data_IF_741799054106
#
_entry.id   IF_741799054106
#
_cell.length_a   1.000
_cell.length_b   1.000
_cell.length_c   1.000
_cell.angle_alpha   90.00
_cell.angle_beta   90.00
_cell.angle_gamma   90.00
#
_symmetry.space_group_name_H-M   'P 1'
#
loop_
_entity.id
_entity.type
_entity.pdbx_description
1 polymer ?
#
# COMPACT_ATOMS: atom_id res chain seq x y z
N UNK A 1 -7.60 -4.95 7.49
CA UNK A 1 -6.63 -4.14 6.84
C UNK A 1 -6.46 -2.28 7.48
N UNK A 2 -5.12 -2.62 7.70
CA UNK A 2 -4.75 -1.27 8.69
C UNK A 2 -3.94 -0.43 8.22
N UNK A 3 -3.90 0.79 8.36
CA UNK A 3 -2.92 1.71 7.82
C UNK A 3 -1.67 1.28 8.35
N UNK A 4 -0.59 0.95 7.92
CA UNK A 4 0.90 1.01 8.15
C UNK A 4 1.52 2.47 8.73
N UNK A 5 1.86 2.77 9.70
CA UNK A 5 2.41 4.32 10.23
C UNK A 5 3.90 4.31 9.95
N UNK A 6 4.67 3.05 10.52
CA UNK A 6 5.75 3.06 10.27
C UNK A 6 6.15 1.22 10.29
N UNK A 7 7.14 1.44 8.97
CA UNK A 7 7.68 -0.09 8.79
C UNK A 7 9.22 0.15 8.96
N UNK A 8 10.10 -0.79 9.68
CA UNK A 8 11.27 -0.86 9.64
C UNK A 8 11.51 -2.28 9.70
N UNK A 9 12.76 -2.07 8.82
CA UNK A 9 13.55 -3.78 8.32
C UNK A 9 14.30 -4.12 9.59
N UNK A 10 14.29 -5.05 9.18
CA UNK A 10 14.72 -5.73 11.10
C UNK A 10 15.52 -7.22 10.39
N UNK A 11 16.31 -7.69 11.05
CA UNK A 11 17.11 -9.07 11.62
C UNK A 11 16.75 -9.84 12.53
N UNK A 12 15.74 -10.68 12.35
CA UNK A 12 15.60 -11.90 13.05
C UNK A 12 16.30 -13.18 13.24
N UNK A 13 16.41 -13.59 14.19
CA UNK A 13 17.52 -14.80 13.76
C UNK A 13 15.93 -15.74 14.20
N UNK A 14 15.98 -17.32 13.15
CA UNK A 14 15.20 -18.16 13.52
C UNK A 14 15.32 -19.28 14.54
N UNK A 15 14.98 -20.25 14.93
CA UNK A 15 15.24 -21.26 16.13
C UNK A 15 16.48 -22.06 15.64
N UNK A 16 16.29 -22.70 14.48
CA UNK A 16 17.37 -22.94 13.56
C UNK A 16 18.10 -21.96 13.31
N UNK A 17 18.80 -20.85 13.89
CA UNK A 17 20.06 -20.44 13.52
C UNK A 17 20.12 -19.42 12.07
N UNK A 18 19.20 -19.20 11.40
CA UNK A 18 19.01 -19.06 10.08
C UNK A 18 18.64 -16.88 10.67
N UNK A 19 19.26 -16.29 9.94
CA UNK A 19 18.81 -14.81 10.00
C UNK A 19 17.92 -14.07 8.76
N UNK A 20 16.51 -14.42 9.27
CA UNK A 20 15.31 -13.64 8.37
C UNK A 20 15.13 -12.21 8.46
N UNK A 21 15.18 -11.84 7.35
CA UNK A 21 14.61 -10.13 7.29
C UNK A 21 13.18 -9.69 7.74
N UNK A 22 12.76 -9.27 8.52
CA UNK A 22 11.80 -8.88 8.63
C UNK A 22 11.27 -7.50 8.97
N UNK A 23 9.66 -7.13 8.57
CA UNK A 23 9.47 -5.71 8.68
C UNK A 23 8.82 -5.41 9.54
N UNK A 24 9.11 -4.86 10.70
CA UNK A 24 8.28 -4.48 11.97
C UNK A 24 7.12 -3.20 11.19
N UNK A 25 5.77 -3.73 11.53
CA UNK A 25 4.26 -2.80 11.06
C UNK A 25 4.01 -2.35 12.19
N UNK A 26 3.94 -0.92 12.45
CA UNK A 26 2.66 -0.30 13.38
C UNK A 26 1.75 0.00 12.85
N UNK A 27 0.72 -0.68 13.14
CA UNK A 27 -0.94 -0.78 13.28
C UNK A 27 -1.64 -0.03 13.87
N UNK A 28 -2.18 1.23 13.24
CA UNK A 28 -3.20 1.80 14.29
C UNK A 28 -4.76 0.86 14.05
N UNK A 29 -5.07 0.92 15.40
CA UNK A 29 -6.12 0.60 15.35
C UNK A 29 -7.65 1.27 14.89
N UNK A 30 -7.88 0.34 14.08
CA UNK A 30 -9.07 0.80 13.36
C UNK A 30 -10.58 0.79 13.72
N UNK A 31 -11.67 1.70 13.28
CA UNK A 31 -13.05 1.61 14.07
C UNK A 31 -14.05 1.38 12.86
N UNK A 32 -14.71 0.44 13.22
CA UNK A 32 -15.92 0.30 12.27
C UNK A 32 -17.32 1.57 12.33
N UNK A 33 -17.39 2.48 11.44
CA UNK A 33 -17.80 3.75 11.18
C UNK A 33 -19.72 3.33 11.01
N UNK A 34 -19.79 2.37 9.55
CA UNK A 34 -21.05 2.28 8.78
C UNK A 34 -20.98 1.02 8.82
N UNK A 35 -22.16 -0.13 9.51
CA UNK A 35 -22.05 -1.16 8.77
C UNK A 35 -23.23 -1.06 7.31
N UNK A 36 -22.87 -1.28 6.02
CA UNK A 36 -24.01 -1.42 5.01
C UNK A 36 -24.83 -2.55 4.73
N UNK A 37 -25.83 -2.52 4.18
CA UNK A 37 -26.77 -4.10 4.25
C UNK A 37 -26.81 -3.98 2.90
N UNK A 38 -27.09 -4.95 2.17
CA UNK A 38 -28.11 -5.22 0.97
C UNK A 38 -29.63 -4.59 0.91
N UNK A 39 -30.10 -4.42 1.57
CA UNK A 39 -31.22 -4.06 1.94
C UNK A 39 -31.93 -2.19 1.87
N UNK A 40 -30.67 -1.94 2.35
CA UNK A 40 -30.01 -0.11 2.58
C UNK A 40 -29.14 -0.14 1.52
N UNK A 41 -28.33 -0.27 1.18
CA UNK A 41 -27.02 0.08 0.67
C UNK A 41 -27.03 -0.58 -0.88
N UNK A 42 -27.32 -1.72 -1.59
CA UNK A 42 -27.30 -2.62 -1.99
C UNK A 42 -26.44 -3.34 -2.08
N UNK A 43 -25.67 -3.68 -0.77
CA UNK A 43 -24.70 -4.30 -0.61
C UNK A 43 -24.22 -4.57 0.77
N UNK A 44 -23.50 -5.66 1.20
CA UNK A 44 -22.74 -6.02 2.90
C UNK A 44 -21.38 -5.44 2.90
N UNK A 45 -21.55 -4.56 3.41
CA UNK A 45 -19.69 -4.23 3.90
C UNK A 45 -19.84 -3.38 4.91
N UNK A 46 -18.63 -3.24 5.56
CA UNK A 46 -18.38 -2.57 6.98
C UNK A 46 -17.15 -1.19 6.07
N UNK A 47 -17.61 -0.20 6.84
CA UNK A 47 -16.85 0.83 6.74
C UNK A 47 -15.81 1.23 7.72
N UNK A 48 -14.36 1.16 7.31
CA UNK A 48 -13.62 1.03 8.70
C UNK A 48 -13.02 2.41 8.64
N UNK A 49 -13.02 3.28 9.85
CA UNK A 49 -12.09 4.55 9.81
C UNK A 49 -10.57 4.46 10.49
N UNK A 50 -10.11 4.93 9.73
CA UNK A 50 -8.26 4.80 10.01
C UNK A 50 -7.57 6.33 10.13
N UNK A 51 -6.51 6.44 11.24
CA UNK A 51 -5.88 7.53 10.98
C UNK A 51 -6.85 8.79 11.82
N UNK A 52 -6.55 9.17 13.48
CA UNK A 52 -7.46 9.53 13.96
C UNK A 52 -6.96 11.40 13.53
N UNK A 53 -7.67 11.52 13.33
CA UNK A 53 -7.56 13.55 13.15
C UNK A 53 -8.14 14.38 14.07
N UNK A 54 -7.85 15.51 14.44
CA UNK A 54 -9.12 16.69 15.40
C UNK A 54 -9.87 17.29 14.64
N UNK A 55 -10.91 17.17 15.15
CA UNK A 55 -12.23 17.64 14.69
C UNK A 55 -12.15 19.01 13.36
N UNK A 56 -11.10 20.16 13.82
CA UNK A 56 -11.24 21.30 13.30
C UNK A 56 -10.64 20.88 12.01
N UNK A 57 -9.90 19.68 11.61
CA UNK A 57 -9.58 19.26 10.06
C UNK A 57 -10.29 18.69 9.53
N UNK A 58 -11.62 18.55 9.85
CA UNK A 58 -12.66 17.60 9.31
C UNK A 58 -13.62 18.26 8.67
N UNK A 59 -14.68 18.22 7.66
CA UNK A 59 -15.40 19.51 7.16
C UNK A 59 -16.97 18.33 7.85
N UNK A 60 -17.49 19.92 7.91
CA UNK A 60 -19.18 19.40 8.71
C UNK A 60 -20.04 17.84 8.34
N UNK A 61 -20.24 18.05 6.97
CA UNK A 61 -21.12 16.49 6.77
C UNK A 61 -20.15 15.57 7.12
N UNK A 62 -18.98 15.50 6.82
CA UNK A 62 -17.74 14.01 7.43
C UNK A 62 -18.17 13.86 8.95
N UNK A 63 -18.00 14.88 10.07
CA UNK A 63 -18.19 15.48 11.02
C UNK A 63 -19.48 14.64 11.37
N UNK A 64 -20.32 14.76 10.77
CA UNK A 64 -21.81 14.28 10.92
C UNK A 64 -22.11 12.78 10.54
N UNK A 65 -21.52 12.39 9.58
CA UNK A 65 -20.88 11.21 9.51
C UNK A 65 -20.31 10.09 10.20
N UNK A 66 -19.34 10.38 10.89
CA UNK A 66 -18.53 9.83 11.71
C UNK A 66 -18.82 9.82 13.18
N UNK A 67 -19.70 10.82 13.74
CA UNK A 67 -20.56 10.87 14.93
C UNK A 67 -21.38 9.88 15.16
N UNK A 68 -21.64 9.03 14.54
CA UNK A 68 -22.59 7.82 14.68
C UNK A 68 -22.37 6.83 14.99
N UNK A 69 -20.41 6.82 15.15
CA UNK A 69 -19.75 5.83 15.86
C UNK A 69 -19.40 6.35 16.93
N UNK A 70 -19.36 7.69 17.29
CA UNK A 70 -18.88 7.92 19.08
C UNK A 70 -17.05 7.83 19.40
N UNK A 71 -16.45 7.35 18.13
CA UNK A 71 -15.43 7.08 18.54
C UNK A 71 -14.41 8.16 18.17
N UNK A 72 -14.42 8.91 17.68
CA UNK A 72 -13.72 10.65 17.08
C UNK A 72 -13.70 10.40 15.55
N UNK A 73 -13.01 11.15 15.24
CA UNK A 73 -13.11 11.89 13.65
C UNK A 73 -11.87 10.99 12.76
N UNK A 74 -11.69 10.24 12.07
CA UNK A 74 -10.54 9.85 10.88
C UNK A 74 -10.01 10.72 9.85
N UNK A 75 -8.76 10.33 9.07
CA UNK A 75 -8.52 10.90 8.27
C UNK A 75 -9.00 10.01 6.75
N UNK A 76 -9.26 8.71 6.65
CA UNK A 76 -9.13 7.82 5.96
C UNK A 76 -10.47 7.00 6.16
N UNK A 77 -11.49 7.07 5.39
CA UNK A 77 -12.72 5.51 5.71
C UNK A 77 -12.57 4.87 4.43
N UNK A 78 -12.42 3.52 4.24
CA UNK A 78 -12.56 2.41 3.60
C UNK A 78 -13.55 1.18 3.89
N UNK A 79 -14.10 0.94 2.52
CA UNK A 79 -15.30 -0.20 2.52
C UNK A 79 -14.75 -1.57 2.16
N UNK A 80 -14.75 -2.45 3.01
CA UNK A 80 -14.54 -4.02 2.77
C UNK A 80 -15.99 -4.89 2.87
N UNK A 81 -15.49 -5.67 2.10
CA UNK A 81 -16.72 -6.41 1.76
C UNK A 81 -16.31 -7.58 3.75
N UNK A 82 -18.23 -7.60 3.82
CA UNK A 82 -18.27 -8.35 5.30
C UNK A 82 -19.52 -8.81 5.31
N UNK A 83 -19.84 -10.31 6.15
CA UNK A 83 -20.76 -10.17 6.60
C UNK A 83 -21.93 -9.34 7.19
N UNK A 84 -22.93 -9.19 7.32
CA UNK A 84 -24.25 -8.53 8.12
C UNK A 84 -24.00 -9.42 9.40
N UNK A 85 -23.91 -8.59 10.58
CA UNK A 85 -23.81 -8.65 11.59
C UNK A 85 -22.41 -9.74 12.35
N UNK A 86 -21.45 -9.68 11.88
CA UNK A 86 -20.22 -9.85 12.30
C UNK A 86 -19.77 -8.74 13.23
N UNK A 87 -20.03 -7.39 12.77
CA UNK A 87 -19.29 -6.37 13.06
C UNK A 87 -20.53 -5.56 13.41
N UNK A 88 -19.83 -4.41 14.86
CA UNK A 88 -20.95 -3.47 15.30
C UNK A 88 -20.02 -2.11 14.86
N UNK A 89 -21.14 -1.28 14.99
CA UNK A 89 -21.06 -0.11 14.72
C UNK A 89 -19.79 0.55 15.93
N UNK A 90 -18.82 0.97 16.29
CA UNK A 90 -17.92 1.54 16.70
C UNK A 90 -17.01 0.69 17.26
N UNK A 91 -17.13 -0.67 17.23
CA UNK A 91 -16.29 -1.71 17.26
C UNK A 91 -14.92 -1.29 16.91
N UNK A 92 -14.15 -1.48 17.63
CA UNK A 92 -12.47 -1.16 17.27
C UNK A 92 -11.92 -2.67 16.97
N UNK A 93 -10.90 -2.78 15.66
CA UNK A 93 -10.52 -4.03 15.46
C UNK A 93 -8.88 -3.31 15.25
N UNK A 94 -8.07 -4.06 16.14
CA UNK A 94 -6.77 -3.61 16.16
C UNK A 94 -6.07 -5.28 15.87
N UNK A 95 -5.11 -5.27 16.13
CA UNK A 95 -3.78 -6.58 15.67
C UNK A 95 -4.10 -7.68 15.93
N UNK A 96 -4.95 -7.78 16.84
CA UNK A 96 -5.03 -9.25 16.97
C UNK A 96 -5.80 -10.24 16.49
N UNK A 97 -6.62 -9.44 15.15
CA UNK A 97 -7.46 -10.65 14.70
C UNK A 97 -6.26 -11.30 13.42
N UNK A 98 -4.93 -11.13 13.88
CA UNK A 98 -3.65 -11.62 13.63
C UNK A 98 -3.10 -12.79 13.67
N UNK A 99 -2.23 -13.59 13.23
CA UNK A 99 -1.95 -14.89 13.79
C UNK A 99 -0.29 -14.96 13.53
N UNK A 100 0.52 -15.18 14.10
CA UNK A 100 1.96 -15.79 13.74
C UNK A 100 1.31 -17.13 12.29
N UNK A 101 2.10 -16.52 11.47
CA UNK A 101 2.14 -18.07 10.13
C UNK A 101 1.06 -17.14 9.37
N UNK A 102 0.52 -16.79 9.74
CA UNK A 102 -0.55 -15.91 8.32
C UNK A 102 0.30 -15.31 7.07
N UNK A 103 -0.81 -15.18 6.59
CA UNK A 103 -0.05 -15.00 4.80
C UNK A 103 -1.01 -13.35 4.39
N UNK A 104 -0.31 -12.57 4.76
CA UNK A 104 -0.99 -11.14 4.35
C UNK A 104 -0.66 -10.52 3.11
N UNK A 105 -1.79 -9.47 2.47
CA UNK A 105 -0.92 -8.47 1.75
C UNK A 105 -0.93 -7.55 1.73
N UNK A 106 0.21 -6.99 1.13
CA UNK A 106 0.61 -5.48 1.83
C UNK A 106 0.37 -4.61 0.53
N UNK A 107 -0.35 -3.54 1.12
CA UNK A 107 -0.55 -2.31 -0.02
C UNK A 107 0.09 -0.87 0.71
N UNK A 108 0.83 -0.26 -0.43
CA UNK A 108 1.99 1.01 -0.17
C UNK A 108 1.92 1.52 -1.18
N UNK A 109 2.36 2.78 -1.08
CA UNK A 109 3.08 3.97 -2.14
C UNK A 109 4.05 3.54 -2.06
N UNK A 110 4.92 3.00 -3.07
CA UNK A 110 6.47 3.00 -3.17
C UNK A 110 7.17 4.33 -2.99
N UNK A 111 8.78 4.33 -2.81
CA UNK A 111 9.10 5.34 -2.73
C UNK A 111 9.47 6.05 -3.98
N UNK A 112 9.47 7.37 -4.19
CA UNK A 112 9.34 7.98 -5.34
C UNK A 112 11.19 8.19 -5.97
N UNK A 113 11.12 7.75 -7.31
CA UNK A 113 12.36 7.98 -7.52
C UNK A 113 12.84 9.23 -8.88
N UNK A 114 11.74 9.68 -8.66
CA UNK A 114 11.80 11.00 -10.02
C UNK A 114 11.57 10.67 -11.11
N UNK A 115 12.04 11.38 -12.34
CA UNK A 115 12.47 10.64 -13.83
C UNK A 115 13.63 10.22 -14.06
N UNK A 116 13.32 8.84 -14.15
CA UNK A 116 14.58 7.68 -14.56
C UNK A 116 14.70 7.59 -16.10
N UNK A 117 15.79 7.25 -16.79
CA UNK A 117 16.36 7.00 -18.13
C UNK A 117 15.81 5.62 -17.84
N UNK A 118 16.02 4.96 -19.15
CA UNK A 118 15.55 3.70 -19.63
C UNK A 118 16.77 2.83 -18.67
N UNK A 119 17.70 2.70 -18.59
CA UNK A 119 18.51 2.02 -18.00
C UNK A 119 18.19 1.37 -16.69
N UNK A 120 18.04 2.98 -15.50
CA UNK A 120 17.37 2.06 -14.31
C UNK A 120 15.91 2.03 -14.10
N UNK A 121 14.93 2.66 -14.88
CA UNK A 121 13.17 2.21 -15.17
C UNK A 121 13.56 0.86 -15.96
N UNK A 122 13.71 0.55 -16.64
CA UNK A 122 13.57 -0.83 -17.52
C UNK A 122 14.79 -1.99 -17.83
N UNK A 123 15.75 -1.31 -17.47
CA UNK A 123 17.17 -2.45 -17.08
C UNK A 123 17.67 -2.64 -18.46
N UNK A 124 17.35 -1.19 -19.69
CA UNK A 124 18.19 -0.80 -20.88
C UNK A 124 20.10 -1.53 -19.82
N UNK A 125 20.92 -1.99 -21.13
CA UNK A 125 21.93 -2.65 -21.19
C UNK A 125 22.82 -1.33 -21.43
N UNK A 126 22.55 -0.17 -22.35
CA UNK A 126 22.87 1.24 -22.55
C UNK A 126 24.35 0.75 -23.59
N UNK A 127 25.37 1.61 -23.69
CA UNK A 127 26.33 1.54 -24.94
C UNK A 127 27.28 1.49 -23.84
N UNK A 128 28.87 1.53 -25.03
CA UNK A 128 29.92 1.03 -24.36
C UNK A 128 30.84 2.45 -23.48
N UNK A 129 31.25 2.16 -22.62
CA UNK A 129 31.97 3.28 -21.97
C UNK A 129 33.08 3.98 -22.56
N UNK A 130 33.43 3.00 -23.02
CA UNK A 130 35.20 3.45 -23.89
C UNK A 130 35.18 3.36 -25.21
N UNK A 131 36.33 3.36 -26.19
CA UNK A 131 36.96 3.32 -27.45
C UNK A 131 35.68 4.11 -28.37
N UNK A 132 35.58 5.81 -27.52
CA UNK A 132 34.94 6.29 -28.26
C UNK A 132 33.32 6.50 -28.44
N UNK A 133 32.80 6.06 -27.86
CA UNK A 133 31.25 5.93 -27.94
C UNK A 133 30.59 7.05 -27.34
N UNK A 134 29.64 7.48 -28.50
CA UNK A 134 28.58 8.23 -27.95
C UNK A 134 27.53 8.10 -27.65
N UNK A 135 27.46 6.94 -27.30
CA UNK A 135 26.19 6.24 -26.85
C UNK A 135 26.42 5.46 -25.42
N UNK A 136 25.95 6.13 -24.52
CA UNK A 136 26.20 5.68 -22.95
C UNK A 136 25.26 5.26 -22.60
N UNK A 137 24.27 5.99 -22.32
CA UNK A 137 22.68 5.77 -21.56
C UNK A 137 21.34 6.24 -22.29
N UNK A 138 21.63 6.12 -23.16
CA UNK A 138 20.30 6.67 -24.57
C UNK A 138 19.47 5.03 -24.51
N UNK A 139 18.16 5.32 -25.10
CA UNK A 139 17.16 4.29 -25.02
C UNK A 139 17.99 2.93 -26.40
N UNK A 140 18.13 4.02 -27.33
CA UNK A 140 18.51 3.26 -28.89
C UNK A 140 17.59 3.73 -30.08
N UNK A 141 17.54 3.03 -30.94
CA UNK A 141 16.45 3.00 -31.77
C UNK A 141 14.73 2.94 -30.94
N UNK A 142 13.86 4.07 -31.44
CA UNK A 142 12.22 3.72 -30.85
C UNK A 142 11.42 3.23 -31.69
N UNK A 143 11.36 2.78 -32.92
CA UNK A 143 11.05 2.10 -33.73
C UNK A 143 11.59 2.55 -35.33
N UNK A 144 10.88 1.80 -36.24
CA UNK A 144 11.14 1.90 -38.08
C UNK A 144 10.57 3.22 -38.58
N UNK A 145 11.30 3.86 -39.55
CA UNK A 145 11.51 5.05 -39.78
C UNK A 145 9.73 4.84 -40.53
N UNK A 146 9.42 5.80 -42.06
CA UNK A 146 8.71 5.93 -42.51
C UNK A 146 7.23 5.29 -42.54
N UNK A 147 7.37 3.39 -42.07
CA UNK A 147 6.61 2.69 -42.07
C UNK A 147 6.21 2.32 -40.76
N UNK A 148 6.03 2.07 -39.62
CA UNK A 148 4.48 2.99 -39.27
C UNK A 148 4.32 4.19 -39.39
N UNK A 149 5.69 5.26 -39.31
CA UNK A 149 5.87 6.22 -39.67
C UNK A 149 5.27 6.98 -37.62
N UNK A 150 5.48 6.21 -36.61
CA UNK A 150 5.23 6.85 -35.46
C UNK A 150 5.61 5.72 -34.44
N UNK A 151 5.97 6.15 -33.15
CA UNK A 151 6.21 5.24 -31.98
C UNK A 151 5.28 4.33 -31.95
N UNK A 152 5.00 2.97 -31.40
CA UNK A 152 4.14 2.34 -30.71
C UNK A 152 4.11 2.72 -29.36
N UNK A 153 2.65 2.94 -29.10
CA UNK A 153 2.16 2.77 -27.40
C UNK A 153 2.89 1.25 -26.47
N UNK A 154 3.43 2.33 -25.47
CA UNK A 154 3.84 0.91 -24.94
C UNK A 154 5.26 0.70 -24.81
N UNK A 155 6.29 1.39 -26.09
CA UNK A 155 7.85 1.72 -25.93
C UNK A 155 8.34 1.98 -24.89
N UNK A 156 9.27 1.16 -24.03
CA UNK A 156 9.88 1.38 -22.94
C UNK A 156 10.43 3.05 -23.21
N UNK A 157 10.21 3.76 -22.45
CA UNK A 157 11.10 5.18 -22.34
C UNK A 157 11.32 5.76 -21.14
N UNK A 158 12.28 6.96 -20.82
CA UNK A 158 12.32 7.29 -19.57
C UNK A 158 11.15 8.04 -19.08
N UNK A 159 10.79 7.54 -17.61
CA UNK A 159 9.45 8.40 -17.29
C UNK A 159 9.70 8.21 -15.76
N UNK A 160 8.72 8.97 -15.05
CA UNK A 160 7.94 8.55 -13.48
C UNK A 160 8.37 7.42 -12.99
N UNK A 161 9.11 7.20 -12.33
CA UNK A 161 9.36 6.44 -11.51
C UNK A 161 9.17 6.02 -10.12
N UNK A 162 8.52 5.19 -9.48
CA UNK A 162 8.01 5.34 -7.61
C UNK A 162 7.04 6.15 -7.56
N UNK A 163 6.61 6.55 -6.40
CA UNK A 163 5.43 7.25 -6.23
C UNK A 163 4.08 6.50 -6.59
N UNK A 164 4.04 5.05 -6.71
CA UNK A 164 2.65 4.61 -7.39
C UNK A 164 2.54 3.49 -5.97
N UNK A 165 1.23 3.34 -6.43
CA UNK A 165 0.36 2.04 -5.72
C UNK A 165 0.82 0.90 -5.88
N UNK A 166 1.61 -0.15 -4.90
CA UNK A 166 2.24 -1.40 -5.34
C UNK A 166 1.39 -2.26 -4.05
N UNK A 167 1.34 -3.73 -4.32
CA UNK A 167 1.16 -4.87 -3.56
C UNK A 167 2.35 -6.08 -3.27
N UNK A 168 2.20 -6.61 -2.93
CA UNK A 168 3.16 -6.92 -2.52
C UNK A 168 2.50 -8.49 -1.52
N UNK A 169 2.09 -9.17 -2.24
CA UNK A 169 1.41 -10.67 -2.07
C UNK A 169 2.17 -11.74 -1.21
N UNK A 170 1.16 -12.38 -0.57
CA UNK A 170 2.01 -13.81 0.20
C UNK A 170 3.25 -13.26 1.40
N UNK A 171 3.14 -12.39 2.36
CA UNK A 171 3.86 -12.06 3.16
C UNK A 171 3.15 -13.00 4.42
N UNK A 172 4.38 -13.48 5.05
CA UNK A 172 4.40 -14.47 6.00
C UNK A 172 4.37 -13.36 7.70
N UNK A 173 3.50 -12.90 8.28
CA UNK A 173 3.67 -12.86 9.76
C UNK A 173 4.66 -13.48 10.51
N UNK A 174 5.65 -13.27 10.93
CA UNK A 174 6.31 -13.97 12.06
C UNK A 174 5.98 -13.86 13.57
N UNK A 175 5.33 -12.75 13.44
CA UNK A 175 5.29 -12.41 15.30
C UNK A 175 4.35 -11.19 14.88
N UNK A 176 3.13 -11.35 16.05
CA UNK A 176 2.35 -9.96 16.41
C UNK A 176 2.19 -9.67 17.59
N UNK A 177 2.24 -8.50 17.93
CA UNK A 177 2.66 -8.10 19.57
C UNK A 177 1.86 -7.07 19.65
N UNK A 178 0.46 -7.09 20.28
CA UNK A 178 -0.89 -6.58 20.65
C UNK A 178 -0.96 -5.25 21.43
N UNK A 179 0.10 -5.33 22.45
CA UNK A 179 0.48 -4.58 23.07
C UNK A 179 1.14 -3.35 22.70
N UNK A 180 1.63 -3.51 21.48
CA UNK A 180 2.19 -2.03 20.58
C UNK A 180 2.14 -1.96 19.50
N UNK A 181 0.37 -2.51 19.41
CA UNK A 181 0.47 -2.39 17.86
C UNK A 181 0.97 -3.35 16.76
N UNK A 182 2.16 -4.11 16.78
CA UNK A 182 2.89 -4.29 16.05
C UNK A 182 2.96 -5.60 15.07
N UNK A 183 3.10 -5.96 13.98
CA UNK A 183 3.11 -7.09 13.31
C UNK A 183 4.18 -7.23 12.42
#
# INVERSE_FOLDING_TARGET
IHQVMVARELGVFAEDGAAVGVTAIEVEPSVVVQVKTKEKDGYDAIQIGYGRVKQKNVTKPLQGHLNKANKGFFRVLKEFPAEVGQHEIGQEIASDIFQAGDYVDVVGTSKGKGFQGVVKRHGFGGGRATHGSMFHRAPGSIGASADPARVFKGTKMGCHMGDVRKTIQNLEIWQVRPDRNLL
#
